data_IF_205481272556
#
_entry.id   IF_205481272556
#
_cell.length_a   1.000
_cell.length_b   1.000
_cell.length_c   1.000
_cell.angle_alpha   90.00
_cell.angle_beta   90.00
_cell.angle_gamma   90.00
#
_symmetry.space_group_name_H-M   'P 1'
#
loop_
_entity.id
_entity.type
_entity.pdbx_description
1 polymer ?
#
# COMPACT_ATOMS: atom_id res chain seq x y z
N UNK A 1 -14.83 -18.57 28.69
CA UNK A 1 -14.22 -18.05 27.84
C UNK A 1 -12.95 -19.16 27.65
N UNK A 2 -13.16 -19.44 26.25
CA UNK A 2 -12.15 -20.60 25.58
C UNK A 2 -10.85 -19.64 24.82
N UNK A 3 -9.38 -19.57 25.27
CA UNK A 3 -8.87 -18.99 24.76
C UNK A 3 -8.19 -20.19 23.58
N UNK A 4 -8.74 -19.69 22.38
CA UNK A 4 -7.92 -20.49 21.03
C UNK A 4 -6.49 -20.44 21.24
N UNK A 5 -5.81 -21.54 21.92
CA UNK A 5 -4.17 -21.56 21.86
C UNK A 5 -3.82 -21.91 20.21
N UNK A 6 -3.42 -21.03 19.60
CA UNK A 6 -3.51 -21.02 18.13
C UNK A 6 -1.66 -21.08 18.24
N UNK A 7 -1.46 -23.24 17.75
CA UNK A 7 -0.07 -22.99 18.10
C UNK A 7 0.89 -22.29 16.95
N UNK A 8 2.19 -21.98 17.47
CA UNK A 8 3.21 -21.15 16.57
C UNK A 8 2.86 -21.17 15.12
N UNK A 9 2.57 -20.20 14.44
CA UNK A 9 2.43 -20.23 12.85
C UNK A 9 3.43 -20.44 12.30
N UNK A 10 3.95 -21.78 12.08
CA UNK A 10 5.11 -22.79 11.34
C UNK A 10 4.05 -22.63 10.19
N UNK A 11 4.24 -21.41 9.26
CA UNK A 11 3.88 -21.83 7.96
C UNK A 11 4.82 -22.75 6.72
N UNK A 12 3.99 -23.77 6.50
CA UNK A 12 4.77 -24.81 5.30
C UNK A 12 5.70 -24.88 4.71
N UNK A 13 6.77 -24.86 4.74
CA UNK A 13 7.81 -24.68 3.49
C UNK A 13 7.61 -25.09 1.84
N UNK A 14 6.28 -25.61 2.00
CA UNK A 14 5.86 -26.22 0.13
C UNK A 14 5.34 -25.00 -0.27
N UNK A 15 4.86 -23.66 0.33
CA UNK A 15 4.41 -22.91 -0.47
C UNK A 15 5.23 -22.29 -1.74
N UNK A 16 6.20 -22.97 -2.24
CA UNK A 16 7.15 -22.19 -3.72
C UNK A 16 6.79 -22.41 -4.77
N UNK A 17 5.27 -21.81 -4.93
CA UNK A 17 4.67 -21.69 -6.62
C UNK A 17 3.41 -20.85 -6.34
N UNK A 18 3.93 -19.40 -5.69
CA UNK A 18 2.87 -18.74 -6.19
C UNK A 18 3.23 -17.54 -5.54
N UNK A 19 4.26 -16.53 -4.92
CA UNK A 19 4.89 -15.62 -3.65
C UNK A 19 3.85 -14.46 -3.63
N UNK A 20 3.05 -14.21 -4.45
CA UNK A 20 1.63 -13.37 -4.84
C UNK A 20 0.86 -13.46 -4.26
N UNK A 21 0.20 -14.71 -4.68
CA UNK A 21 -1.06 -15.29 -3.88
C UNK A 21 -1.19 -15.56 -2.80
N UNK A 22 0.20 -15.74 -1.93
CA UNK A 22 -0.17 -16.47 -0.14
C UNK A 22 0.04 -15.14 0.02
N UNK A 23 0.90 -13.49 -0.04
CA UNK A 23 1.14 -12.50 0.27
C UNK A 23 -0.40 -12.08 0.53
N UNK A 24 -1.38 -12.07 -1.16
CA UNK A 24 -2.28 -11.28 -0.81
C UNK A 24 -3.34 -11.94 0.38
N UNK A 25 -3.62 -13.35 0.56
CA UNK A 25 -4.05 -14.28 1.39
C UNK A 25 -3.69 -13.83 2.99
N UNK A 26 -2.42 -13.53 3.05
CA UNK A 26 -1.82 -13.32 4.21
C UNK A 26 -2.59 -11.41 4.61
N UNK A 27 -2.17 -10.93 3.60
CA UNK A 27 -2.38 -9.78 3.68
C UNK A 27 -4.19 -9.58 4.30
N UNK A 28 -4.88 -9.85 3.87
CA UNK A 28 -6.25 -10.22 3.78
C UNK A 28 -6.55 -10.85 5.21
N UNK A 29 -6.57 -11.88 5.53
CA UNK A 29 -6.00 -12.69 6.76
C UNK A 29 -5.63 -11.35 7.88
N UNK A 30 -4.93 -10.40 8.31
CA UNK A 30 -4.29 -9.46 8.66
C UNK A 30 -5.15 -8.78 9.20
N UNK A 31 -6.38 -8.34 8.02
CA UNK A 31 -7.20 -7.48 8.24
C UNK A 31 -8.35 -7.87 8.82
N UNK A 32 -8.25 -9.72 8.47
CA UNK A 32 -9.57 -9.79 9.64
C UNK A 32 -8.87 -10.23 11.13
N UNK A 33 -7.58 -10.26 11.27
CA UNK A 33 -7.75 -10.70 12.66
C UNK A 33 -7.47 -8.70 13.40
N UNK A 34 -7.41 -8.26 12.76
CA UNK A 34 -7.87 -6.80 13.06
C UNK A 34 -7.24 -5.51 13.15
N UNK A 35 -6.37 -5.91 12.00
CA UNK A 35 -5.43 -4.58 11.53
C UNK A 35 -6.21 -3.76 10.06
N UNK A 36 -7.34 -2.81 11.14
CA UNK A 36 -8.45 -2.05 10.67
C UNK A 36 -7.97 -0.46 11.55
N UNK A 37 -8.61 0.74 10.54
CA UNK A 37 -8.82 1.94 11.43
C UNK A 37 -9.32 1.97 12.58
N UNK A 38 -10.75 1.52 12.24
CA UNK A 38 -11.44 0.85 13.31
C UNK A 38 -10.61 0.41 14.82
N UNK A 39 -10.37 -0.64 14.51
CA UNK A 39 -9.78 -1.22 15.63
C UNK A 39 -8.44 -0.76 16.53
N UNK A 40 -7.67 0.11 15.18
CA UNK A 40 -6.35 1.12 15.51
C UNK A 40 -6.83 1.85 16.71
N UNK A 41 -8.33 2.85 16.10
CA UNK A 41 -8.85 3.63 16.71
C UNK A 41 -9.31 3.23 18.29
N UNK A 42 -9.59 2.23 18.23
CA UNK A 42 -10.42 1.59 19.84
C UNK A 42 -9.41 0.97 20.79
N UNK A 43 -8.04 1.24 20.00
CA UNK A 43 -6.87 1.05 20.93
C UNK A 43 -6.10 2.02 21.44
N UNK A 44 -6.59 3.65 20.79
CA UNK A 44 -6.06 4.71 20.89
C UNK A 44 -4.75 4.77 19.90
N UNK A 45 -4.29 4.00 19.22
CA UNK A 45 -2.77 3.50 18.37
C UNK A 45 -2.88 4.40 17.08
N UNK A 46 -3.91 5.42 16.98
CA UNK A 46 -3.93 6.41 15.93
C UNK A 46 -3.56 7.94 16.44
N UNK A 47 -2.53 8.20 15.96
CA UNK A 47 -2.01 10.20 16.02
C UNK A 47 -2.34 10.58 15.00
N UNK A 48 -2.54 12.23 15.27
CA UNK A 48 -2.92 13.39 14.01
C UNK A 48 -1.51 13.89 14.28
N UNK A 49 -1.09 14.09 12.96
CA UNK A 49 0.19 15.40 12.39
C UNK A 49 -0.41 15.95 11.35
N UNK A 50 0.16 17.34 12.03
CA UNK A 50 -0.68 18.67 11.34
C UNK A 50 0.32 19.35 10.07
N UNK A 51 0.14 19.73 9.11
CA UNK A 51 1.02 20.36 8.15
C UNK A 51 2.38 19.91 7.68
N UNK A 52 1.93 18.64 7.48
CA UNK A 52 3.44 17.78 6.79
C UNK A 52 3.18 17.46 5.33
N UNK A 53 4.32 17.99 4.62
CA UNK A 53 4.39 18.24 3.34
C UNK A 53 2.86 18.88 2.44
N UNK A 54 2.66 19.69 3.48
CA UNK A 54 1.63 20.49 2.66
C UNK A 54 0.50 19.40 2.77
N UNK A 55 -0.04 18.39 3.74
CA UNK A 55 -1.20 18.38 4.20
C UNK A 55 -1.91 19.14 5.22
N UNK A 56 -3.45 18.87 5.22
CA UNK A 56 -3.63 19.30 6.58
C UNK A 56 -4.07 18.33 7.72
N UNK A 57 -3.69 16.90 7.54
CA UNK A 57 -3.63 16.24 8.53
C UNK A 57 -3.11 14.85 8.05
N UNK A 58 -2.34 14.60 8.76
CA UNK A 58 -1.92 13.13 8.74
C UNK A 58 -2.06 12.19 9.84
N UNK A 59 -2.54 10.88 9.70
CA UNK A 59 -3.27 10.13 10.20
C UNK A 59 -1.81 8.98 10.29
N UNK A 60 -1.57 8.74 11.57
CA UNK A 60 -0.07 7.89 11.76
C UNK A 60 -0.38 6.56 13.25
N UNK A 61 -0.14 5.73 12.70
CA UNK A 61 0.02 4.72 14.39
C UNK A 61 1.16 4.68 14.93
N UNK A 62 0.63 5.65 15.67
CA UNK A 62 0.81 5.84 17.36
C UNK A 62 1.22 5.11 18.22
N UNK A 63 2.30 3.96 18.18
CA UNK A 63 2.34 3.01 19.58
C UNK A 63 3.90 2.59 19.76
N UNK A 64 3.79 2.77 20.92
CA UNK A 64 5.57 2.48 21.25
C UNK A 64 5.96 1.70 20.57
N UNK A 65 5.39 0.53 19.98
CA UNK A 65 5.99 -0.96 19.35
C UNK A 65 6.44 -0.30 17.69
N UNK A 66 5.40 0.52 17.26
CA UNK A 66 5.20 0.88 16.00
C UNK A 66 6.02 2.14 15.82
N UNK A 67 6.01 2.99 16.30
CA UNK A 67 6.86 3.79 16.88
C UNK A 67 8.41 3.55 16.63
N UNK A 68 8.63 2.68 17.47
CA UNK A 68 9.92 2.17 17.70
C UNK A 68 10.53 1.53 16.41
N UNK A 69 9.78 0.68 16.03
CA UNK A 69 9.83 0.34 14.32
C UNK A 69 9.96 1.12 13.23
N UNK A 70 9.18 2.15 13.28
CA UNK A 70 9.34 3.55 11.99
C UNK A 70 10.80 4.09 12.70
N UNK A 71 11.02 4.38 13.49
CA UNK A 71 12.35 5.12 13.97
C UNK A 71 13.35 4.26 13.43
N UNK A 72 13.48 3.47 13.64
CA UNK A 72 15.15 2.01 13.50
C UNK A 72 14.77 1.74 11.73
N UNK A 73 13.76 1.21 11.44
CA UNK A 73 13.20 1.44 9.80
C UNK A 73 13.83 2.81 8.99
N UNK A 74 13.20 4.00 9.57
CA UNK A 74 13.74 4.86 8.16
C UNK A 74 14.96 6.13 8.94
N UNK A 75 15.72 5.60 10.06
CA UNK A 75 16.91 6.40 10.64
C UNK A 75 16.26 7.36 10.75
N UNK A 76 15.40 7.86 11.84
CA UNK A 76 14.67 9.18 12.04
C UNK A 76 13.99 8.72 13.23
N UNK A 77 14.79 9.32 14.52
CA UNK A 77 14.12 9.65 15.74
C UNK A 77 12.92 10.65 15.52
N UNK A 78 12.71 11.54 15.14
CA UNK A 78 11.49 13.13 14.92
C UNK A 78 10.12 11.90 14.59
N UNK A 79 10.16 11.02 14.00
CA UNK A 79 9.11 10.42 13.83
C UNK A 79 8.53 9.76 14.66
N UNK A 80 7.06 10.66 14.71
CA UNK A 80 5.91 10.12 15.92
C UNK A 80 5.15 8.75 15.45
N UNK A 81 4.84 8.24 14.37
CA UNK A 81 4.51 7.05 13.96
C UNK A 81 4.36 6.63 12.72
N UNK A 82 4.28 5.61 12.31
CA UNK A 82 4.15 4.93 10.97
C UNK A 82 2.43 5.48 10.24
N UNK A 83 3.32 6.11 9.11
CA UNK A 83 1.74 7.08 8.37
C UNK A 83 1.35 5.92 8.05
N UNK A 84 -0.27 6.21 7.88
CA UNK A 84 -1.57 5.20 6.90
C UNK A 84 -1.45 6.22 5.62
N UNK A 85 -2.04 5.33 4.65
CA UNK A 85 -2.66 5.55 3.38
C UNK A 85 -3.92 6.36 3.36
N UNK A 86 -3.83 7.61 2.47
CA UNK A 86 -4.70 8.42 2.42
C UNK A 86 -5.09 9.02 0.91
N UNK A 87 -6.11 9.16 0.80
CA UNK A 87 -6.82 10.13 -0.93
C UNK A 87 -7.10 11.49 -0.62
N UNK A 88 -7.12 12.26 0.39
CA UNK A 88 -7.54 13.14 0.40
C UNK A 88 -6.72 14.34 0.71
N UNK A 89 -5.37 13.96 1.67
CA UNK A 89 -4.75 14.91 2.66
C UNK A 89 -5.67 15.45 3.49
N UNK A 90 -6.74 15.12 4.00
CA UNK A 90 -7.32 15.77 5.66
C UNK A 90 -7.57 15.20 6.45
N UNK A 91 -7.27 13.64 6.72
CA UNK A 91 -7.49 12.59 7.51
C UNK A 91 -8.67 12.08 7.33
N UNK A 92 -9.60 12.09 6.38
CA UNK A 92 -10.96 11.49 6.26
C UNK A 92 -11.09 10.46 5.48
N UNK A 93 -10.68 10.13 4.48
CA UNK A 93 -10.11 9.07 3.44
C UNK A 93 -9.04 8.42 4.05
N UNK A 94 -8.90 7.79 5.13
CA UNK A 94 -8.11 7.01 5.86
C UNK A 94 -8.14 5.49 5.57
N UNK A 95 -7.21 4.60 4.36
CA UNK A 95 -7.51 3.21 4.55
C UNK A 95 -6.44 2.75 5.59
N UNK A 96 -6.72 1.56 5.41
CA UNK A 96 -5.99 0.31 6.51
C UNK A 96 -4.76 -0.12 6.03
N UNK A 97 -4.44 0.61 5.42
CA UNK A 97 -3.02 0.40 4.51
C UNK A 97 -1.72 1.37 5.17
N UNK A 98 -0.21 0.72 4.99
CA UNK A 98 0.51 1.75 5.17
C UNK A 98 1.19 2.44 3.98
N UNK A 99 1.48 3.38 4.29
CA UNK A 99 1.41 4.77 3.08
C UNK A 99 2.43 4.24 2.45
N UNK A 100 2.68 4.18 1.26
CA UNK A 100 2.62 3.25 -0.47
C UNK A 100 4.38 4.17 -0.07
N UNK A 101 4.72 6.05 0.08
CA UNK A 101 5.41 6.63 0.70
C UNK A 101 6.40 5.75 1.60
N UNK A 102 6.29 5.27 2.28
CA UNK A 102 7.47 4.74 3.24
C UNK A 102 7.12 3.04 3.62
N UNK A 103 6.34 2.80 2.68
CA UNK A 103 6.26 1.03 2.95
C UNK A 103 5.98 0.45 1.90
N UNK A 104 5.75 1.08 0.39
CA UNK A 104 5.33 0.54 -0.81
C UNK A 104 5.34 -1.11 -0.74
N UNK A 105 6.71 -1.98 -0.20
CA UNK A 105 6.94 -2.92 -0.56
C UNK A 105 6.24 -3.82 1.01
N UNK A 106 5.81 -3.40 1.78
CA UNK A 106 5.47 -3.94 2.92
C UNK A 106 4.19 -4.76 2.82
N UNK A 107 4.13 -6.26 3.81
CA UNK A 107 2.97 -6.76 3.79
C UNK A 107 1.65 -5.54 3.83
N UNK A 108 1.46 -4.83 4.92
CA UNK A 108 -0.40 -4.24 4.79
C UNK A 108 0.07 -2.61 3.86
N UNK A 109 1.02 -2.75 3.08
CA UNK A 109 0.70 -1.65 1.92
C UNK A 109 -0.32 -1.66 1.04
N UNK A 110 -0.64 -1.05 0.39
CA UNK A 110 -1.53 -1.38 -0.68
C UNK A 110 -1.28 -1.99 -1.77
N UNK A 111 -2.09 -3.66 -2.16
CA UNK A 111 -1.24 -4.62 -3.16
C UNK A 111 -0.86 -3.97 -4.28
N UNK A 112 0.56 -4.45 -4.83
CA UNK A 112 1.32 -3.91 -5.59
C UNK A 112 2.64 -4.10 -5.76
N UNK A 113 3.12 -4.59 -4.29
CA UNK A 113 4.64 -4.49 -4.09
C UNK A 113 4.79 -6.26 -3.41
N UNK A 114 6.25 -5.74 -3.00
CA UNK A 114 6.62 -7.52 -2.33
C UNK A 114 5.99 -7.98 -1.57
N UNK A 115 5.16 -7.50 -0.26
CA UNK A 115 4.44 -7.92 0.59
C UNK A 115 5.50 -8.58 2.11
N UNK A 116 6.31 -7.87 1.88
CA UNK A 116 7.19 -8.18 2.84
C UNK A 116 7.11 -7.97 4.66
N UNK A 117 6.98 -9.46 4.96
CA UNK A 117 6.55 -9.33 6.78
C UNK A 117 7.44 -8.50 7.47
N UNK A 118 7.42 -6.92 7.88
CA UNK A 118 8.47 -6.55 8.44
C UNK A 118 7.93 -6.15 10.05
N UNK A 119 9.07 -5.51 10.30
CA UNK A 119 8.78 -4.75 11.93
C UNK A 119 7.62 -4.03 11.83
N UNK A 120 7.28 -3.44 11.01
CA UNK A 120 6.13 -2.18 11.33
C UNK A 120 4.67 -2.88 11.47
N UNK A 121 4.53 -4.32 10.51
CA UNK A 121 3.07 -4.57 10.52
C UNK A 121 3.42 -5.13 12.15
N UNK A 122 4.45 -6.21 12.17
CA UNK A 122 4.61 -6.94 13.55
C UNK A 122 4.24 -6.00 14.28
N UNK A 123 4.86 -5.12 14.34
CA UNK A 123 4.74 -3.92 16.00
C UNK A 123 2.96 -3.51 16.13
N UNK A 124 2.82 -3.56 14.94
CA UNK A 124 1.07 -2.61 14.63
C UNK A 124 0.75 -3.95 15.29
N UNK A 125 0.93 -5.12 14.59
CA UNK A 125 -0.05 -6.23 15.53
C UNK A 125 -0.19 -6.81 16.49
N UNK A 126 1.46 -6.68 17.20
CA UNK A 126 1.96 -6.32 18.61
C UNK A 126 0.95 -5.58 19.62
N UNK A 127 0.73 -4.45 19.29
CA UNK A 127 0.38 -3.52 19.97
C UNK A 127 -1.68 -3.08 19.78
N UNK A 128 -2.08 -3.94 18.75
CA UNK A 128 -3.17 -4.24 18.89
C UNK A 128 -3.63 -5.37 19.37
N UNK A 129 -2.80 -6.29 20.00
CA UNK A 129 -2.81 -7.76 20.73
C UNK A 129 -3.52 -8.43 19.73
N UNK A 130 -3.28 -8.56 18.80
CA UNK A 130 -3.91 -9.18 17.97
C UNK A 130 -2.99 -11.00 17.40
N UNK A 131 -2.03 -10.53 17.73
CA UNK A 131 -1.27 -12.05 17.60
C UNK A 131 -0.15 -11.56 18.62
N UNK A 132 0.68 -12.89 18.90
CA UNK A 132 1.96 -13.23 19.46
C UNK A 132 2.92 -13.02 18.18
N UNK A 133 3.83 -11.71 18.25
CA UNK A 133 4.69 -11.60 17.40
C UNK A 133 6.12 -12.30 17.83
N UNK A 134 7.31 -12.62 16.79
CA UNK A 134 8.26 -13.63 16.74
C UNK A 134 9.06 -12.15 15.98
N UNK A 135 9.89 -11.22 16.46
CA UNK A 135 10.21 -10.34 16.25
C UNK A 135 11.28 -11.09 14.83
N UNK A 136 12.26 -11.70 14.71
CA UNK A 136 13.18 -12.66 14.45
C UNK A 136 12.39 -13.63 12.77
N UNK A 137 11.15 -13.20 12.83
CA UNK A 137 10.19 -13.27 11.56
C UNK A 137 10.36 -11.80 10.84
N UNK A 138 11.11 -10.67 11.03
CA UNK A 138 11.06 -9.85 10.22
C UNK A 138 11.53 -9.79 9.02
N UNK A 139 10.97 -9.99 8.07
CA UNK A 139 11.63 -9.81 6.63
C UNK A 139 12.24 -8.27 6.34
N UNK A 140 13.72 -8.33 5.54
CA UNK A 140 13.50 -7.55 5.14
C UNK A 140 13.00 -6.88 3.97
N UNK A 141 12.52 -5.74 4.08
CA UNK A 141 12.25 -4.43 3.07
C UNK A 141 13.31 -3.47 2.79
N UNK A 142 13.75 -3.69 1.39
CA UNK A 142 14.64 -1.92 1.26
C UNK A 142 13.54 -0.58 1.19
N UNK A 143 12.80 -0.60 0.69
CA UNK A 143 11.84 0.82 0.38
C UNK A 143 11.77 1.37 1.86
N UNK A 144 12.41 2.39 2.00
CA UNK A 144 12.27 3.50 2.63
C UNK A 144 13.44 2.83 3.55
N UNK A 145 14.30 1.87 3.67
CA UNK A 145 15.27 1.68 5.05
C UNK A 145 16.07 2.73 4.64
N UNK A 146 16.91 3.20 6.37
CA UNK A 146 17.73 4.41 6.73
C UNK A 146 17.58 5.99 5.15
N UNK A 147 15.91 5.80 5.11
CA UNK A 147 15.36 7.11 4.11
C UNK A 147 16.12 8.44 4.95
N UNK A 148 16.28 8.72 6.21
CA UNK A 148 16.08 9.73 6.79
C UNK A 148 14.91 10.91 7.29
N UNK A 149 15.06 11.30 8.02
CA UNK A 149 13.80 11.98 8.46
C UNK A 149 13.08 13.54 6.94
N UNK A 150 14.08 13.47 5.91
CA UNK A 150 14.03 14.13 4.70
C UNK A 150 12.94 13.73 4.27
N UNK A 151 12.58 12.56 3.75
CA UNK A 151 11.50 11.31 3.10
C UNK A 151 9.96 11.96 4.14
N UNK A 152 10.37 11.66 5.54
CA UNK A 152 9.36 11.78 6.39
C UNK A 152 8.88 13.34 6.67
N UNK A 153 9.71 14.29 6.21
CA UNK A 153 9.31 16.18 6.36
C UNK A 153 8.98 16.71 4.56
N UNK A 154 9.53 16.25 3.93
CA UNK A 154 9.90 16.86 2.11
C UNK A 154 9.09 16.24 1.66
N UNK A 155 8.65 17.21 0.77
CA UNK A 155 7.51 16.91 -0.28
C UNK A 155 8.47 16.44 -1.62
N UNK A 156 8.12 15.54 -2.39
CA UNK A 156 9.00 14.98 -3.83
C UNK A 156 9.72 15.53 -4.42
N UNK A 157 9.08 17.07 -4.95
CA UNK A 157 9.73 18.52 -5.72
C UNK A 157 11.56 18.30 -5.02
N UNK A 158 11.02 18.22 -3.50
CA UNK A 158 12.73 18.96 -2.91
C UNK A 158 13.37 18.18 -2.30
N UNK A 159 12.97 16.72 -2.93
CA UNK A 159 13.56 15.73 -2.49
C UNK A 159 15.21 15.80 -3.60
N UNK A 160 15.98 15.20 -3.22
CA UNK A 160 17.12 15.09 -4.22
C UNK A 160 17.10 13.50 -4.08
N UNK A 161 16.29 13.42 -6.05
CA UNK A 161 16.29 11.98 -6.60
C UNK A 161 17.58 10.75 -6.18
N UNK A 162 18.95 11.15 -6.46
CA UNK A 162 19.76 10.30 -6.04
C UNK A 162 20.21 9.81 -4.88
N UNK A 163 19.58 10.36 -3.80
CA UNK A 163 19.34 9.53 -2.15
C UNK A 163 18.53 8.76 -2.40
N UNK A 164 18.02 8.70 -3.35
CA UNK A 164 17.24 7.24 -2.62
C UNK A 164 16.76 6.72 -4.40
N UNK A 165 18.23 5.89 -4.36
CA UNK A 165 18.33 5.43 -6.12
C UNK A 165 17.03 4.18 -6.52
N UNK A 166 17.21 3.43 -5.28
CA UNK A 166 16.59 2.33 -5.00
C UNK A 166 14.74 2.01 -5.15
N UNK A 167 14.55 3.85 -5.03
CA UNK A 167 13.03 3.59 -4.55
C UNK A 167 12.15 4.66 -5.83
N UNK A 168 12.92 5.71 -5.98
CA UNK A 168 12.28 6.61 -7.51
C UNK A 168 13.23 6.46 -8.52
N UNK A 169 12.54 6.43 -9.86
CA UNK A 169 13.62 6.60 -10.68
C UNK A 169 12.71 8.15 -11.68
N UNK A 170 13.96 8.71 -12.59
CA UNK A 170 13.51 9.75 -13.13
C UNK A 170 12.51 9.63 -14.87
N UNK A 171 11.56 10.36 -14.75
CA UNK A 171 10.53 10.37 -15.47
C UNK A 171 11.47 10.44 -17.07
N UNK A 172 10.55 9.67 -18.38
CA UNK A 172 11.41 9.96 -19.51
C UNK A 172 12.46 9.19 -20.20
N UNK A 173 12.93 8.72 -18.87
CA UNK A 173 13.77 7.51 -19.53
C UNK A 173 13.05 6.13 -19.67
N UNK A 174 13.06 5.18 -20.56
CA UNK A 174 12.52 4.00 -20.73
C UNK A 174 13.30 3.16 -20.28
N UNK A 175 13.61 2.94 -19.10
CA UNK A 175 15.14 2.34 -18.66
C UNK A 175 14.01 0.66 -18.14
N UNK A 176 14.20 -0.35 -18.47
CA UNK A 176 13.70 -1.60 -17.98
C UNK A 176 14.51 -2.12 -16.53
N UNK A 177 14.22 -1.81 -15.74
CA UNK A 177 15.34 -1.72 -14.21
C UNK A 177 14.25 -2.71 -13.55
N UNK A 178 15.13 -3.38 -12.25
CA UNK A 178 14.98 -4.47 -11.78
C UNK A 178 13.33 -3.52 -10.38
N UNK A 179 12.36 -4.01 -10.55
CA UNK A 179 11.51 -3.37 -9.89
C UNK A 179 11.47 -3.66 -8.15
N UNK A 180 11.21 -3.10 -7.02
CA UNK A 180 11.47 -2.74 -5.76
C UNK A 180 11.24 -3.88 -5.40
N UNK A 181 10.24 -4.53 -5.54
CA UNK A 181 9.88 -6.19 -4.88
C UNK A 181 11.14 -7.77 -5.39
N UNK A 182 12.05 -7.22 -6.36
CA UNK A 182 13.01 -7.82 -7.28
C UNK A 182 12.57 -9.56 -7.75
N UNK A 183 11.34 -9.56 -7.36
CA UNK A 183 10.74 -10.78 -8.42
C UNK A 183 10.23 -10.00 -9.98
N UNK A 184 10.34 -9.04 -9.94
CA UNK A 184 9.74 -8.41 -11.71
C UNK A 184 11.08 -7.47 -12.06
N UNK A 185 11.27 -7.68 -13.09
CA UNK A 185 11.59 -6.29 -14.21
C UNK A 185 10.53 -4.96 -14.39
N UNK A 186 10.39 -4.30 -14.22
CA UNK A 186 9.60 -3.27 -14.29
C UNK A 186 9.98 -1.43 -15.32
N UNK A 187 9.02 -0.73 -15.57
CA UNK A 187 9.66 0.14 -16.20
C UNK A 187 9.09 1.64 -15.23
N UNK A 188 9.96 2.86 -15.28
CA UNK A 188 9.77 4.05 -14.82
C UNK A 188 8.49 4.65 -15.41
N UNK A 189 7.38 3.73 -14.88
CA UNK A 189 5.98 4.24 -15.71
C UNK A 189 4.94 4.84 -14.68
N UNK A 190 5.26 3.72 -13.62
CA UNK A 190 4.30 4.32 -12.25
C UNK A 190 4.39 5.69 -11.59
N UNK A 191 4.33 5.90 -10.83
CA UNK A 191 3.86 6.89 -9.68
C UNK A 191 3.51 6.67 -8.00
N UNK A 192 4.21 7.52 -7.34
CA UNK A 192 2.94 7.02 -6.22
C UNK A 192 3.00 8.58 -5.80
N UNK A 193 1.48 9.10 -5.79
CA UNK A 193 0.96 10.24 -5.43
C UNK A 193 0.78 10.68 -3.59
N UNK A 194 1.17 11.83 -3.61
CA UNK A 194 1.43 12.66 -2.93
C UNK A 194 0.25 13.87 -2.72
N UNK A 195 -1.11 13.69 -2.26
CA UNK A 195 -2.23 14.77 -2.30
C UNK A 195 -2.13 15.84 -1.02
N UNK A 196 -1.87 16.76 -1.63
CA UNK A 196 -1.76 17.61 -1.50
C UNK A 196 -3.19 18.90 -1.47
N UNK A 197 -3.20 19.85 -0.17
CA UNK A 197 -3.90 20.98 -0.41
C UNK A 197 -4.11 22.16 -1.58
N UNK A 198 -2.05 22.33 -2.12
CA UNK A 198 -2.14 22.94 -3.24
C UNK A 198 -1.53 21.81 -4.17
N UNK A 199 -2.17 22.55 -5.55
CA UNK A 199 -1.95 21.69 -6.68
C UNK A 199 -0.93 22.65 -7.33
N UNK A 200 -0.40 21.75 -8.28
CA UNK A 200 -0.16 20.24 -8.66
C UNK A 200 0.17 19.45 -7.55
N UNK A 201 -0.48 18.29 -7.48
CA UNK A 201 -0.34 17.32 -6.19
C UNK A 201 1.42 16.79 -6.42
N UNK A 202 1.77 16.35 -5.45
CA UNK A 202 3.53 16.09 -5.66
C UNK A 202 2.83 14.58 -6.35
N UNK A 203 3.55 14.16 -6.82
CA UNK A 203 4.24 12.53 -7.40
C UNK A 203 5.63 12.57 -7.50
N UNK A 204 6.09 11.14 -7.31
CA UNK A 204 7.48 10.63 -7.34
C UNK A 204 7.22 9.21 -8.46
N UNK A 205 8.08 9.63 -9.48
CA UNK A 205 8.06 8.50 -10.61
C UNK A 205 8.65 6.79 -9.56
N UNK A 206 7.95 6.08 -9.88
CA UNK A 206 8.46 4.64 -9.38
C UNK A 206 8.70 3.46 -10.47
N UNK A 207 9.31 2.36 -10.44
CA UNK A 207 9.65 1.35 -11.27
C UNK A 207 7.91 0.53 -10.97
N UNK A 208 7.19 0.47 -11.71
CA UNK A 208 6.22 -0.21 -11.77
C UNK A 208 6.46 -2.00 -12.53
N UNK A 209 6.05 -2.78 -11.71
CA UNK A 209 6.38 -3.92 -11.64
C UNK A 209 5.73 -4.37 -12.83
N UNK A 210 6.51 -5.16 -14.24
CA UNK A 210 5.80 -5.48 -15.05
C UNK A 210 5.16 -7.01 -14.81
N UNK A 211 4.06 -7.43 -14.27
CA UNK A 211 3.38 -8.35 -13.49
C UNK A 211 2.91 -8.88 -15.25
N UNK A 212 3.03 -10.53 -14.80
CA UNK A 212 2.43 -11.38 -15.79
C UNK A 212 0.71 -11.23 -15.48
N UNK A 213 0.01 -11.57 -16.95
CA UNK A 213 -1.07 -11.69 -16.77
C UNK A 213 -1.71 -12.82 -15.73
N UNK A 214 -1.25 -14.06 -15.42
CA UNK A 214 -1.74 -15.28 -15.10
C UNK A 214 -1.41 -14.96 -12.89
N UNK A 215 -0.44 -13.36 -13.27
CA UNK A 215 -0.80 -12.57 -11.26
C UNK A 215 -1.33 -11.74 -11.46
N UNK A 216 -2.02 -11.40 -12.52
CA UNK A 216 -3.20 -10.31 -12.15
C UNK A 216 -4.75 -11.07 -12.08
N UNK A 217 -4.83 -12.02 -12.59
CA UNK A 217 -6.06 -12.95 -12.48
C UNK A 217 -6.14 -13.44 -10.52
N UNK A 218 -4.51 -13.05 -9.76
CA UNK A 218 -4.30 -13.40 -8.98
C UNK A 218 -4.72 -11.89 -7.84
N UNK A 219 -5.07 -10.69 -8.56
CA UNK A 219 -5.05 -9.70 -7.74
C UNK A 219 -6.43 -8.85 -8.22
N UNK A 220 -6.90 -8.89 -9.45
CA UNK A 220 -8.02 -8.54 -8.70
C UNK A 220 -9.23 -9.49 -7.97
N UNK A 221 -9.38 -8.29 -7.03
CA UNK A 221 -10.50 -8.57 -5.86
C UNK A 221 -10.94 -6.71 -5.94
N UNK A 222 -11.87 -6.19 -6.69
CA UNK A 222 -12.22 -4.74 -6.03
C UNK A 222 -13.38 -5.43 -4.67
N UNK A 223 -12.83 -4.87 -3.67
CA UNK A 223 -13.67 -4.76 -2.83
C UNK A 223 -13.37 -3.32 -1.99
N UNK A 224 -14.19 -2.77 -1.95
CA UNK A 224 -14.12 -1.20 -1.71
C UNK A 224 -14.92 -1.87 -0.27
N UNK A 225 -14.13 -2.06 1.08
CA UNK A 225 -14.91 -2.18 2.30
C UNK A 225 -14.31 -1.01 2.88
N UNK A 226 -14.82 0.16 2.75
CA UNK A 226 -15.02 1.64 3.96
C UNK A 226 -16.26 1.82 3.36
N UNK A 227 -17.80 2.35 3.65
CA UNK A 227 -18.42 3.36 3.66
C UNK A 227 -20.44 3.13 3.79
N UNK A 228 -19.95 1.09 4.24
CA UNK A 228 -21.55 1.21 3.90
C UNK A 228 -21.92 1.38 6.16
N UNK A 229 -21.33 2.32 6.84
CA UNK A 229 -21.28 2.93 7.93
C UNK A 229 -22.23 3.65 8.58
N UNK A 230 -22.63 4.72 7.18
CA UNK A 230 -23.35 5.86 7.32
C UNK A 230 -24.55 5.56 6.73
N UNK A 231 -25.37 5.55 6.86
CA UNK A 231 -26.81 5.27 6.36
C UNK A 231 -27.67 6.42 5.47
N UNK A 232 -27.57 6.24 4.58
CA UNK A 232 -27.63 7.64 3.76
C UNK A 232 -27.60 6.97 1.93
N UNK A 233 -28.78 6.67 1.65
CA UNK A 233 -29.43 5.50 0.75
C UNK A 233 -28.79 7.10 -0.49
N UNK A 234 -27.98 6.43 -1.89
CA UNK A 234 -28.04 6.65 -3.17
C UNK A 234 -29.26 6.58 -3.83
N UNK A 235 -29.63 7.58 -3.95
CA UNK A 235 -30.99 8.42 -4.82
C UNK A 235 -30.07 7.80 -6.43
N UNK A 236 -30.53 6.70 -7.58
CA UNK A 236 -30.71 6.43 -8.85
C UNK A 236 -29.87 7.54 -9.73
N UNK A 237 -29.53 7.50 -10.45
CA UNK A 237 -29.08 7.68 -11.83
C UNK A 237 -27.59 7.62 -12.44
N UNK A 238 -27.31 7.21 -13.65
CA UNK A 238 -26.54 6.92 -14.74
C UNK A 238 -26.79 6.25 -15.63
N UNK A 239 -27.06 6.90 -16.80
CA UNK A 239 -27.71 6.09 -17.72
C UNK A 239 -26.41 4.85 -18.54
N UNK A 240 -26.34 3.45 -18.91
CA UNK A 240 -25.13 3.08 -19.78
C UNK A 240 -25.47 3.15 -21.11
N UNK A 241 -24.31 4.21 -21.53
CA UNK A 241 -24.68 4.13 -23.22
C UNK A 241 -23.19 3.44 -23.48
N UNK A 242 -23.28 1.97 -24.32
CA UNK A 242 -22.44 1.30 -24.97
C UNK A 242 -21.95 2.20 -26.60
N UNK A 243 -20.99 2.34 -26.96
CA UNK A 243 -21.05 2.81 -28.42
C UNK A 243 -21.15 1.77 -28.90
N UNK A 244 -21.79 1.38 -30.30
CA UNK A 244 -21.55 0.46 -31.46
C UNK A 244 -20.59 1.10 -32.15
N UNK A 245 -20.11 0.68 -33.05
CA UNK A 245 -19.85 0.14 -34.25
C UNK A 245 -18.83 -0.64 -34.62
N UNK A 246 -19.60 -1.93 -35.39
CA UNK A 246 -19.04 -2.55 -36.58
C UNK A 246 -19.85 -3.37 -37.26
N UNK A 247 -20.48 -3.39 -38.19
CA UNK A 247 -21.45 -4.05 -39.17
C UNK A 247 -20.24 -4.13 -40.36
N UNK A 248 -20.14 -5.21 -41.44
CA UNK A 248 -20.26 -5.64 -42.35
C UNK A 248 -19.17 -7.31 -42.74
N UNK A 249 -20.41 -7.89 -43.01
CA UNK A 249 -20.32 -8.67 -44.23
C UNK A 249 -20.94 -9.99 -44.78
N UNK A 250 -22.08 -9.49 -45.83
CA UNK A 250 -22.27 -10.49 -46.78
C UNK A 250 -21.93 -10.13 -48.37
N UNK A 251 -21.68 -11.40 -48.65
CA UNK A 251 -21.17 -11.37 -49.52
C UNK A 251 -22.17 -12.23 -50.81
N UNK A 252 -22.38 -11.69 -52.27
CA UNK A 252 -22.82 -12.34 -53.21
C UNK A 252 -24.53 -12.69 -53.53
N UNK A 253 -24.75 -12.02 -54.75
CA UNK A 253 -24.74 -12.45 -56.02
C UNK A 253 -25.65 -11.67 -56.99
N UNK A 254 -24.82 -11.33 -58.15
CA UNK A 254 -25.10 -10.34 -59.65
C UNK A 254 -26.02 -11.08 -60.19
N UNK A 255 -27.20 -10.55 -60.85
CA UNK A 255 -27.63 -11.28 -62.38
C UNK A 255 -28.45 -9.55 -62.40
N UNK A 256 -27.70 -8.65 -63.49
CA UNK A 256 -28.68 -8.23 -64.60
C UNK A 256 -29.30 -6.80 -64.35
#
# INVERSE_FOLDING_TARGET
>A
MAVQSLAPCTFPRSFISRPLATRIAAHLMTHVLGFNCLHMASRSMLGNVVCVRGRALLVVVDSANATMAARERHDCDDIVGMELQEDDGDGRTLESYWSQRHAKDEWMAPIGGAGDCTELTLAASAALGCMRVKWEMAEPMRWSRNSGCELLQRRYPTLKMGKYPYRFCESGVPLKCCASDRYSSGWCLGSIHEISAKRPMDSCPIIDPALDARDIDAVIWRENICLQGLGISPLRGVRTRFPRTRQMRGTRRRHI
#
